data_IF_474294038329
#
_entry.id   IF_474294038329
#
_cell.length_a   1.000
_cell.length_b   1.000
_cell.length_c   1.000
_cell.angle_alpha   90.00
_cell.angle_beta   90.00
_cell.angle_gamma   90.00
#
_symmetry.space_group_name_H-M   'P 1'
#
loop_
_entity.id
_entity.type
_entity.pdbx_description
1 polymer ?
#
# COMPACT_ATOMS: atom_id res chain seq x y z
N UNK A 1 -6.21 -12.33 21.52
CA UNK A 1 -7.16 -11.46 20.22
C UNK A 1 -6.53 -10.03 19.13
N UNK A 2 -5.37 -10.79 18.84
CA UNK A 2 -4.49 -9.20 18.41
C UNK A 2 -4.68 -8.50 17.09
N UNK A 3 -5.25 -9.86 16.02
CA UNK A 3 -5.89 -9.28 14.87
C UNK A 3 -6.77 -8.22 14.83
N UNK A 4 -7.80 -8.52 16.09
CA UNK A 4 -9.06 -7.54 15.88
C UNK A 4 -8.58 -6.18 15.95
N UNK A 5 -7.99 -5.94 16.27
CA UNK A 5 -7.09 -4.45 16.74
C UNK A 5 -5.56 -4.10 16.02
N UNK A 6 -5.48 -4.09 14.54
CA UNK A 6 -4.97 -2.87 13.92
C UNK A 6 -5.17 -2.92 12.59
N UNK A 7 -4.58 -1.68 12.43
CA UNK A 7 -4.41 -0.69 10.70
C UNK A 7 -3.23 -1.87 9.89
N UNK A 8 -2.85 -2.57 10.84
CA UNK A 8 -1.54 -3.51 9.58
C UNK A 8 -2.69 -4.55 8.99
N UNK A 9 -3.96 -4.98 9.40
CA UNK A 9 -4.60 -5.76 8.02
C UNK A 9 -4.78 -4.71 6.89
N UNK A 10 -5.44 -3.71 6.78
CA UNK A 10 -5.26 -2.59 6.07
C UNK A 10 -4.40 -2.29 5.52
N UNK A 11 -3.13 -2.65 6.25
CA UNK A 11 -1.68 -1.92 5.45
C UNK A 11 -0.89 -2.85 4.36
N UNK A 12 -2.18 -4.01 4.19
CA UNK A 12 -1.19 -5.54 3.99
C UNK A 12 -2.88 -5.82 2.79
N UNK A 13 -3.81 -5.48 3.10
CA UNK A 13 -5.30 -5.70 1.94
C UNK A 13 -5.11 -4.82 1.21
N UNK A 14 -4.36 -3.40 1.24
CA UNK A 14 -4.72 -2.27 0.46
C UNK A 14 -4.48 -2.54 -0.58
N UNK A 15 -2.85 -2.86 -0.81
CA UNK A 15 -1.51 -3.07 -1.80
C UNK A 15 -2.17 -4.46 -2.24
N UNK A 16 -2.54 -5.66 -1.76
CA UNK A 16 -2.88 -6.79 -2.39
C UNK A 16 -4.27 -6.22 -3.20
N UNK A 17 -4.92 -5.47 -3.25
CA UNK A 17 -6.39 -5.13 -3.86
C UNK A 17 -5.73 -4.43 -4.82
N UNK A 18 -5.04 -3.23 -4.61
CA UNK A 18 -4.48 -2.33 -5.78
C UNK A 18 -3.27 -3.12 -6.82
N UNK A 19 -3.18 -3.85 -6.20
CA UNK A 19 -2.05 -5.05 -7.02
C UNK A 19 -2.78 -6.04 -7.97
N UNK A 20 -4.02 -6.65 -7.18
CA UNK A 20 -4.73 -7.46 -8.16
C UNK A 20 -5.09 -6.67 -9.34
N UNK A 21 -5.67 -5.39 -8.64
CA UNK A 21 -6.41 -4.16 -9.95
C UNK A 21 -5.74 -3.74 -10.85
N UNK A 22 -4.39 -3.64 -10.46
CA UNK A 22 -3.65 -3.50 -11.48
C UNK A 22 -3.31 -4.02 -12.85
N UNK A 23 -2.92 -5.89 -12.14
CA UNK A 23 -2.79 -6.97 -12.87
C UNK A 23 -3.62 -7.32 -13.77
N UNK A 24 -5.32 -6.92 -13.40
CA UNK A 24 -6.44 -7.10 -14.26
C UNK A 24 -6.56 -6.08 -15.47
N UNK A 25 -5.92 -4.67 -14.84
CA UNK A 25 -6.37 -3.67 -15.93
C UNK A 25 -5.15 -3.63 -17.08
N UNK A 26 -4.04 -3.95 -16.40
CA UNK A 26 -2.88 -3.49 -17.06
C UNK A 26 -1.98 -4.63 -17.44
N UNK A 27 -2.13 -5.64 -16.99
CA UNK A 27 -1.49 -7.03 -17.25
C UNK A 27 -1.83 -7.30 -18.76
N UNK A 28 -0.29 -7.43 -19.31
CA UNK A 28 -0.62 -8.16 -20.89
C UNK A 28 -0.86 -9.96 -20.18
N UNK A 29 -1.40 -10.39 -21.58
CA UNK A 29 -2.18 -11.83 -21.21
C UNK A 29 -1.24 -12.73 -20.75
N UNK A 30 -0.97 -13.46 -19.60
CA UNK A 30 -0.03 -14.01 -19.25
C UNK A 30 1.12 -13.74 -18.46
N UNK A 31 1.49 -12.52 -18.60
CA UNK A 31 2.59 -12.01 -18.05
C UNK A 31 2.76 -10.62 -17.20
N UNK A 32 2.36 -10.50 -15.95
CA UNK A 32 2.55 -9.60 -14.95
C UNK A 32 4.30 -9.12 -14.97
N UNK A 33 4.07 -7.72 -16.07
CA UNK A 33 5.73 -7.26 -15.56
C UNK A 33 5.86 -6.60 -14.17
N UNK A 34 6.89 -6.63 -14.02
CA UNK A 34 7.49 -6.33 -12.39
C UNK A 34 7.45 -4.67 -12.35
N UNK A 35 7.42 -3.88 -13.75
CA UNK A 35 6.62 -2.63 -13.64
C UNK A 35 5.57 -2.37 -13.33
N UNK A 36 4.52 -3.35 -13.51
CA UNK A 36 2.90 -3.18 -13.56
C UNK A 36 2.66 -3.40 -11.79
N UNK A 37 3.46 -4.13 -11.72
CA UNK A 37 3.86 -4.36 -10.15
C UNK A 37 3.82 -3.73 -8.98
N UNK A 38 5.28 -2.33 -9.69
CA UNK A 38 5.62 -1.58 -8.78
C UNK A 38 5.00 -0.45 -8.98
N UNK A 39 4.21 -0.10 -9.97
CA UNK A 39 3.59 1.01 -10.50
C UNK A 39 1.98 0.44 -9.66
N UNK A 40 1.54 -0.21 -9.25
CA UNK A 40 0.31 -0.42 -8.40
C UNK A 40 0.29 -0.42 -6.91
N UNK A 41 1.87 -0.72 -6.91
CA UNK A 41 2.36 -0.60 -5.05
C UNK A 41 2.14 0.42 -4.74
N UNK A 42 3.13 1.54 -5.81
CA UNK A 42 2.80 3.15 -5.83
C UNK A 42 1.77 3.54 -5.63
N UNK A 43 0.60 3.32 -6.27
CA UNK A 43 -0.55 4.12 -5.72
C UNK A 43 -1.42 3.28 -5.05
N UNK A 44 -0.89 2.40 -4.34
CA UNK A 44 -1.75 1.93 -3.25
C UNK A 44 -1.29 2.69 -1.97
N UNK A 45 0.08 2.91 -1.74
CA UNK A 45 0.67 4.04 -1.15
C UNK A 45 0.32 5.55 -1.16
N UNK A 46 -0.19 5.81 -2.11
CA UNK A 46 -0.73 7.27 -2.25
C UNK A 46 -2.61 7.04 -2.05
N UNK A 47 -2.92 6.09 -1.83
CA UNK A 47 -3.92 5.71 -1.07
C UNK A 47 -4.21 5.47 0.43
N UNK A 48 -3.14 4.91 0.46
CA UNK A 48 -2.86 4.70 2.15
C UNK A 48 -2.72 5.37 3.27
N UNK A 49 -1.82 6.73 2.51
CA UNK A 49 -1.42 8.11 3.27
C UNK A 49 -2.83 8.71 3.87
N UNK A 50 -3.24 9.51 2.91
CA UNK A 50 -4.52 10.09 3.01
C UNK A 50 -5.70 9.42 4.05
N UNK A 51 -5.69 7.97 3.53
CA UNK A 51 -6.61 6.93 4.66
C UNK A 51 -6.32 6.79 5.89
N UNK A 52 -5.03 6.49 6.15
CA UNK A 52 -4.01 6.77 7.24
C UNK A 52 -4.14 8.46 8.24
N UNK A 53 -4.24 9.52 7.47
CA UNK A 53 -4.32 10.54 7.76
C UNK A 53 -6.02 10.73 8.29
N UNK A 54 -6.59 10.34 7.74
CA UNK A 54 -8.18 10.46 7.62
C UNK A 54 -8.87 9.73 8.93
N UNK A 55 -8.24 8.33 9.19
CA UNK A 55 -8.53 7.67 9.95
C UNK A 55 -7.87 7.77 11.58
N UNK A 56 -6.77 8.54 11.38
CA UNK A 56 -6.10 8.91 12.48
C UNK A 56 -6.89 10.31 13.05
N UNK A 57 -7.64 11.21 12.45
CA UNK A 57 -8.33 12.23 12.86
C UNK A 57 -9.91 11.67 13.66
N UNK A 58 -10.36 10.62 13.43
CA UNK A 58 -11.30 10.09 14.06
C UNK A 58 -10.75 8.86 15.23
N UNK A 59 -9.60 8.41 15.00
CA UNK A 59 -9.17 7.59 16.35
C UNK A 59 -8.62 8.47 17.59
N UNK A 60 -9.70 9.50 18.19
CA UNK A 60 -8.63 9.90 19.78
C UNK A 60 -8.93 8.47 20.91
N UNK A 61 -9.76 7.49 20.87
CA UNK A 61 -9.65 6.78 21.44
C UNK A 61 -9.42 5.07 21.27
N UNK A 62 -8.95 5.15 19.85
CA UNK A 62 -8.32 3.25 19.86
C UNK A 62 -6.88 3.78 19.63
N UNK A 63 -5.74 3.70 20.92
CA UNK A 63 -4.62 3.13 21.30
C UNK A 63 -4.17 2.67 20.44
N UNK A 64 -4.27 2.00 19.01
CA UNK A 64 -4.10 0.95 18.84
C UNK A 64 -2.30 0.87 18.48
N UNK A 65 -1.87 0.51 19.44
CA UNK A 65 -0.06 -0.37 19.46
C UNK A 65 0.19 -0.03 18.48
N UNK A 66 -0.32 -0.24 17.15
CA UNK A 66 0.11 -0.58 15.51
C UNK A 66 0.89 0.37 15.11
N UNK A 67 1.61 0.48 14.55
CA UNK A 67 2.18 1.46 13.22
C UNK A 67 1.26 2.08 12.23
N UNK A 68 0.67 3.30 12.46
CA UNK A 68 0.02 4.32 11.69
C UNK A 68 -0.25 3.92 10.45
N UNK A 69 -1.71 3.58 10.30
CA UNK A 69 -1.58 3.74 8.52
C UNK A 69 -0.67 4.22 7.40
N UNK A 70 -0.54 5.71 7.79
CA UNK A 70 0.00 6.55 6.66
C UNK A 70 1.52 6.65 7.08
N UNK A 71 2.13 5.71 7.99
CA UNK A 71 3.82 5.33 7.85
C UNK A 71 3.64 3.95 6.98
N UNK A 72 3.00 3.37 7.11
CA UNK A 72 3.10 2.26 6.26
C UNK A 72 2.79 2.05 4.64
N UNK A 73 1.73 3.55 4.30
CA UNK A 73 1.66 4.07 2.87
C UNK A 73 2.95 4.39 2.34
N UNK A 74 3.91 5.34 3.52
CA UNK A 74 4.85 6.16 2.90
C UNK A 74 6.28 4.43 2.71
N UNK A 75 5.93 3.55 3.48
CA UNK A 75 7.20 2.43 3.34
C UNK A 75 6.44 2.18 2.09
N UNK A 76 5.55 1.97 1.52
CA UNK A 76 5.13 1.19 0.52
C UNK A 76 5.80 2.24 -1.00
N UNK A 77 5.06 3.24 -0.81
CA UNK A 77 5.80 4.53 -1.58
C UNK A 77 7.30 4.34 -1.82
N UNK A 78 8.12 4.10 -0.40
CA UNK A 78 9.65 4.17 -0.75
C UNK A 78 10.04 3.02 -1.55
N UNK A 79 9.61 1.93 -0.84
CA UNK A 79 10.04 0.51 -1.54
C UNK A 79 9.86 0.45 -2.79
N UNK A 80 8.68 0.97 -3.64
CA UNK A 80 8.38 0.85 -4.78
C UNK A 80 8.71 2.05 -6.00
N UNK A 81 9.28 3.28 -4.98
CA UNK A 81 9.81 4.06 -5.87
C UNK A 81 11.46 3.76 -6.00
N UNK A 82 12.02 2.79 -4.98
CA UNK A 82 13.24 2.95 -4.42
C UNK A 82 13.61 1.44 -5.47
N UNK A 83 13.07 0.62 -5.77
CA UNK A 83 12.96 -0.56 -6.75
C UNK A 83 12.58 -0.33 -8.36
N UNK A 84 11.87 1.43 -8.22
CA UNK A 84 11.63 1.81 -9.97
C UNK A 84 13.01 2.10 -10.11
N UNK A 85 13.50 3.04 -9.33
CA UNK A 85 14.64 3.85 -9.87
C UNK A 85 15.99 2.55 -9.90
N UNK A 86 16.11 1.87 -8.87
CA UNK A 86 17.31 1.06 -9.00
C UNK A 86 16.77 -0.04 -10.46
N UNK A 87 16.08 -0.10 -10.61
CA UNK A 87 15.77 -1.13 -12.20
C UNK A 87 15.69 -0.06 -13.30
N UNK A 88 15.95 1.01 -13.52
CA UNK A 88 15.96 1.78 -14.40
C UNK A 88 14.19 1.96 -14.90
N UNK A 89 13.23 1.60 -14.44
CA UNK A 89 11.84 1.80 -14.59
C UNK A 89 10.86 2.73 -14.54
N UNK A 90 11.55 3.66 -14.27
CA UNK A 90 11.09 5.03 -13.91
C UNK A 90 10.23 5.84 -15.14
#
# INVERSE_FOLDING_TARGET
>A
MLIYRGWGILAILIPIVCIMIGISLFGEAGNSTLRGFLYSLLVSGIIIVPLGLYLKRKGRKHDLYFIPLFVWGIVWITVAFGFLLGKGLL
#
